data_IF_312192176712
#
_entry.id   IF_312192176712
#
_cell.length_a   1.000
_cell.length_b   1.000
_cell.length_c   1.000
_cell.angle_alpha   90.00
_cell.angle_beta   90.00
_cell.angle_gamma   90.00
#
_symmetry.space_group_name_H-M   'P 1'
#
loop_
_entity.id
_entity.type
_entity.pdbx_description
1 polymer ?
#
# COMPACT_ATOMS: atom_id res chain seq x y z
N UNK A 1 -10.10 5.14 -16.50
CA UNK A 1 -10.64 6.17 -16.65
C UNK A 1 -12.22 6.12 -17.20
N UNK A 2 -12.14 4.75 -18.05
CA UNK A 2 -13.73 4.19 -18.00
C UNK A 2 -14.90 3.15 -17.09
N UNK A 3 -14.26 2.78 -16.06
CA UNK A 3 -14.21 2.50 -14.58
C UNK A 3 -15.44 3.55 -14.02
N UNK A 4 -14.37 4.69 -13.96
CA UNK A 4 -15.13 6.17 -13.10
C UNK A 4 -16.77 6.21 -13.82
N UNK A 5 -16.50 6.05 -15.15
CA UNK A 5 -17.65 6.32 -15.71
C UNK A 5 -18.90 5.40 -15.79
N UNK A 6 -18.61 4.11 -15.48
CA UNK A 6 -19.56 2.72 -15.68
C UNK A 6 -19.68 2.61 -14.16
N UNK A 7 -18.90 2.87 -13.59
CA UNK A 7 -19.22 1.99 -11.99
C UNK A 7 -18.22 0.58 -12.43
N UNK A 8 -18.02 -0.39 -11.63
CA UNK A 8 -16.99 -1.30 -10.96
C UNK A 8 -16.16 -1.31 -10.18
N UNK A 9 -15.19 -2.16 -10.36
CA UNK A 9 -13.67 -2.67 -10.13
C UNK A 9 -12.73 -2.75 -10.67
N UNK A 10 -11.16 -1.65 -10.98
CA UNK A 10 -10.37 -1.50 -11.65
C UNK A 10 -9.51 -2.52 -10.80
N UNK A 11 -8.75 -3.42 -10.78
CA UNK A 11 -7.66 -4.15 -10.43
C UNK A 11 -6.78 -4.21 -11.63
N UNK A 12 -5.44 -3.33 -10.63
CA UNK A 12 -4.16 -3.35 -11.19
C UNK A 12 -3.13 -3.67 -10.44
N UNK A 13 -2.28 -4.35 -11.08
CA UNK A 13 -1.11 -4.82 -10.08
C UNK A 13 0.02 -3.86 -10.35
N UNK A 14 1.00 -3.75 -9.66
CA UNK A 14 2.36 -2.67 -9.46
C UNK A 14 1.47 -1.06 -10.16
N UNK A 15 0.87 -0.53 -9.39
CA UNK A 15 0.55 0.42 -9.89
C UNK A 15 1.45 2.09 -9.89
N UNK A 16 2.36 1.50 -9.34
CA UNK A 16 4.00 2.65 -9.46
C UNK A 16 4.39 2.64 -10.26
N UNK A 17 4.61 1.08 -11.03
CA UNK A 17 5.48 0.35 -12.10
C UNK A 17 5.22 1.97 -13.48
N UNK A 18 6.32 2.84 -13.33
CA UNK A 18 6.57 3.77 -14.46
C UNK A 18 5.41 4.96 -14.56
N UNK A 19 5.43 5.23 -13.19
CA UNK A 19 4.24 6.30 -12.71
C UNK A 19 4.71 7.41 -11.27
N UNK A 20 4.83 8.04 -11.86
CA UNK A 20 5.35 9.40 -11.19
C UNK A 20 4.76 9.06 -9.36
N UNK A 21 5.06 9.17 -8.59
CA UNK A 21 4.19 8.89 -7.14
C UNK A 21 2.54 10.38 -7.11
N UNK A 22 3.40 11.38 -7.74
CA UNK A 22 2.08 12.53 -7.44
C UNK A 22 1.11 11.94 -8.82
N UNK A 23 1.39 11.12 -9.68
CA UNK A 23 0.41 10.91 -10.23
C UNK A 23 -0.38 10.03 -9.74
N UNK A 24 0.06 8.71 -8.94
CA UNK A 24 -0.60 7.85 -8.32
C UNK A 24 -1.47 8.02 -7.05
N UNK A 25 -1.13 9.62 -6.50
CA UNK A 25 -1.68 10.10 -5.93
C UNK A 25 -3.09 10.52 -5.94
N UNK A 26 -2.92 11.30 -7.61
CA UNK A 26 -4.18 12.24 -7.87
C UNK A 26 -5.15 10.69 -8.80
N UNK A 27 -4.38 9.63 -8.92
CA UNK A 27 -5.53 8.49 -9.47
C UNK A 27 -6.60 7.67 -8.20
N UNK A 28 -5.69 7.81 -7.00
CA UNK A 28 -6.38 7.66 -5.54
C UNK A 28 -7.26 8.57 -5.69
N UNK A 29 -7.05 9.85 -5.80
CA UNK A 29 -7.56 11.00 -5.00
C UNK A 29 -9.13 10.94 -5.59
N UNK A 30 -8.95 11.00 -7.69
CA UNK A 30 -10.30 10.72 -8.36
C UNK A 30 -10.92 9.78 -8.13
N UNK A 31 -10.46 8.65 -7.49
CA UNK A 31 -11.52 7.27 -7.43
C UNK A 31 -12.23 7.46 -5.88
N UNK A 32 -11.82 8.69 -4.90
CA UNK A 32 -12.42 9.45 -3.17
C UNK A 32 -13.29 10.21 -3.62
N UNK A 33 -13.22 10.99 -4.97
CA UNK A 33 -13.88 12.26 -4.79
C UNK A 33 -15.14 12.06 -5.59
N UNK A 34 -15.69 13.53 -5.67
CA UNK A 34 -17.23 13.34 -6.11
C UNK A 34 -17.36 13.29 -7.95
N UNK A 35 -16.09 13.08 -8.45
CA UNK A 35 -15.96 12.59 -10.13
C UNK A 35 -16.78 11.21 -9.86
N UNK A 36 -16.20 10.28 -8.49
CA UNK A 36 -16.45 9.10 -8.63
C UNK A 36 -18.21 8.84 -8.20
N UNK A 37 -18.70 9.34 -9.15
CA UNK A 37 -20.44 9.54 -9.34
C UNK A 37 -21.25 7.94 -9.73
N UNK A 38 -20.16 7.25 -9.95
CA UNK A 38 -20.74 5.04 -9.77
C UNK A 38 -19.85 4.86 -8.81
N UNK A 39 -19.40 4.87 -7.66
CA UNK A 39 -18.67 4.25 -6.98
C UNK A 39 -18.08 3.09 -7.52
N UNK A 40 -17.12 3.90 -8.39
CA UNK A 40 -15.61 2.67 -8.77
C UNK A 40 -15.20 2.65 -7.87
N UNK A 41 -14.32 1.49 -7.81
CA UNK A 41 -13.64 0.52 -6.73
C UNK A 41 -11.94 0.61 -7.43
N UNK A 42 -11.07 1.06 -6.83
CA UNK A 42 -9.70 0.89 -7.30
C UNK A 42 -8.92 -0.37 -5.83
N UNK A 43 -8.25 -1.46 -6.41
CA UNK A 43 -7.84 -2.48 -5.65
C UNK A 43 -6.59 -2.40 -6.87
N UNK A 44 -5.35 -1.86 -5.83
CA UNK A 44 -4.15 -2.15 -6.27
C UNK A 44 -2.62 -2.50 -5.28
N UNK A 45 -1.80 -3.23 -6.33
CA UNK A 45 -0.79 -3.23 -5.03
C UNK A 45 0.23 -2.26 -5.64
N UNK A 46 1.73 -2.16 -4.43
CA UNK A 46 2.55 -1.26 -4.58
C UNK A 46 3.78 -1.55 -3.91
N UNK A 47 5.01 -1.12 -4.51
CA UNK A 47 5.96 -0.90 -3.82
C UNK A 47 6.62 0.48 -3.32
N UNK A 48 5.65 1.03 -3.79
CA UNK A 48 5.57 2.58 -3.41
C UNK A 48 5.52 2.98 -1.71
N UNK A 49 5.73 3.40 -0.71
CA UNK A 49 5.62 3.57 0.62
C UNK A 49 4.87 4.69 0.36
N UNK A 50 5.61 5.57 -0.40
CA UNK A 50 5.02 7.29 -0.12
C UNK A 50 3.55 7.47 -0.82
N UNK A 51 3.20 5.97 -1.19
CA UNK A 51 1.52 6.57 -0.98
C UNK A 51 0.66 6.36 0.25
N UNK A 52 1.43 5.93 1.73
CA UNK A 52 1.15 6.23 2.43
C UNK A 52 0.91 7.54 3.55
N UNK A 53 1.27 8.53 2.72
CA UNK A 53 1.37 9.06 2.95
C UNK A 53 -0.09 10.31 2.74
N UNK A 54 -0.48 9.71 1.66
CA UNK A 54 -1.93 9.97 0.77
C UNK A 54 -3.03 10.28 2.05
N UNK A 55 -3.44 11.54 2.63
CA UNK A 55 -4.34 11.88 3.15
C UNK A 55 -5.78 11.23 3.17
N UNK A 56 -6.31 11.00 1.31
CA UNK A 56 -7.17 10.51 1.07
C UNK A 56 -7.41 8.82 1.38
N UNK A 57 -6.23 7.95 1.57
CA UNK A 57 -6.19 6.43 2.45
C UNK A 57 -6.68 6.33 3.60
N UNK A 58 -7.49 5.98 3.95
CA UNK A 58 -7.95 5.52 5.54
C UNK A 58 -7.17 4.13 5.99
N UNK A 59 -6.78 3.54 7.28
CA UNK A 59 -6.40 2.50 7.27
C UNK A 59 -7.11 1.18 7.24
N UNK A 60 -8.71 1.42 6.66
CA UNK A 60 -9.43 0.60 6.34
C UNK A 60 -9.21 -0.02 5.07
N UNK A 61 -8.38 0.59 4.29
CA UNK A 61 -8.05 0.74 2.61
C UNK A 61 -6.87 0.29 2.38
N UNK A 62 -5.76 -0.22 4.05
CA UNK A 62 -4.66 -0.54 3.69
C UNK A 62 -4.56 -1.85 3.87
N UNK A 63 -3.62 -2.65 3.23
CA UNK A 63 -2.87 -3.53 3.28
C UNK A 63 -2.02 -4.03 3.27
N UNK A 64 -0.98 -4.98 4.09
CA UNK A 64 0.69 -5.32 4.01
C UNK A 64 0.44 -6.76 3.62
N UNK A 65 1.58 -7.07 2.80
CA UNK A 65 1.97 -7.96 2.14
C UNK A 65 3.09 -8.48 2.36
N UNK A 66 3.52 -9.75 3.82
CA UNK A 66 4.64 -10.34 4.22
C UNK A 66 5.14 -11.32 3.84
N UNK A 67 6.43 -11.70 3.95
CA UNK A 67 6.74 -13.20 3.57
C UNK A 67 6.98 -13.62 4.99
N UNK A 68 6.62 -15.12 5.26
CA UNK A 68 6.91 -15.63 6.53
C UNK A 68 8.39 -16.25 6.45
N UNK A 69 9.05 -16.83 7.69
CA UNK A 69 10.01 -17.65 7.27
C UNK A 69 10.33 -18.33 6.34
N UNK A 70 9.51 -19.40 6.28
CA UNK A 70 9.21 -20.36 5.10
C UNK A 70 9.25 -19.82 3.40
N UNK A 71 9.04 -18.32 3.32
CA UNK A 71 8.62 -18.06 1.86
C UNK A 71 7.07 -17.75 1.51
N UNK A 72 6.06 -18.59 2.49
CA UNK A 72 4.63 -18.04 2.30
C UNK A 72 4.53 -16.47 2.43
N UNK A 73 3.33 -15.96 1.05
CA UNK A 73 2.97 -15.01 1.54
C UNK A 73 1.73 -14.78 2.39
N UNK A 74 1.77 -13.89 3.46
CA UNK A 74 0.97 -13.25 4.51
C UNK A 74 0.53 -11.95 3.82
N UNK A 75 -1.23 -11.67 4.02
CA UNK A 75 -1.64 -10.50 4.21
C UNK A 75 -2.36 -10.23 5.50
N UNK A 76 -2.43 -8.90 5.48
CA UNK A 76 -3.52 -8.40 6.73
C UNK A 76 -3.56 -7.09 6.65
N UNK A 77 -4.54 -6.35 7.11
CA UNK A 77 -5.10 -5.07 7.05
C UNK A 77 -4.33 -4.23 8.40
N UNK A 78 -3.83 -3.49 7.76
CA UNK A 78 -3.78 -2.00 8.85
C UNK A 78 -4.75 -2.35 10.11
N UNK A 79 -6.38 -1.97 9.74
CA UNK A 79 -7.06 -2.39 10.52
C UNK A 79 -7.15 -3.26 11.86
N UNK A 80 -6.52 -4.56 11.92
CA UNK A 80 -5.98 -5.13 12.62
C UNK A 80 -4.79 -4.77 14.02
N UNK A 81 -4.41 -4.13 13.58
CA UNK A 81 -3.45 -3.07 14.07
C UNK A 81 -4.07 -1.76 15.14
N UNK A 82 -4.18 -2.61 16.55
CA UNK A 82 -4.47 -1.20 17.86
C UNK A 82 -3.66 -0.67 17.81
N UNK A 83 -4.74 0.82 18.36
CA UNK A 83 -3.88 1.98 18.52
C UNK A 83 -3.76 2.89 17.33
N UNK A 84 -3.55 2.38 15.82
CA UNK A 84 -3.34 3.09 14.91
C UNK A 84 -4.69 3.80 14.51
N UNK A 85 -4.43 5.30 14.14
CA UNK A 85 -5.14 6.24 13.72
C UNK A 85 -6.11 6.17 12.59
N UNK A 86 -7.42 6.43 12.44
CA UNK A 86 -8.15 5.91 11.03
C UNK A 86 -7.30 6.99 10.04
N UNK A 87 -6.98 7.59 10.24
CA UNK A 87 -6.44 9.17 9.14
C UNK A 87 -5.23 9.09 9.60
N UNK A 88 -4.43 9.47 8.44
CA UNK A 88 -2.85 10.12 9.11
C UNK A 88 -1.84 9.81 8.27
N UNK A 89 -0.41 10.38 8.53
CA UNK A 89 0.16 10.24 7.61
C UNK A 89 1.08 8.74 8.43
N UNK A 90 0.57 7.70 7.49
CA UNK A 90 1.36 6.06 7.68
C UNK A 90 2.77 5.75 7.78
N UNK A 91 3.08 6.48 6.24
CA UNK A 91 4.50 6.10 5.93
C UNK A 91 5.50 6.42 7.42
N UNK A 92 5.42 6.95 7.98
CA UNK A 92 6.32 7.39 9.16
C UNK A 92 6.50 6.04 10.03
N UNK A 93 5.38 5.82 10.47
CA UNK A 93 5.29 4.50 11.50
C UNK A 93 5.33 3.20 10.55
N UNK A 94 4.83 3.01 9.37
CA UNK A 94 5.21 2.17 8.49
C UNK A 94 6.76 1.79 8.49
N UNK A 95 7.85 2.95 7.92
CA UNK A 95 9.29 2.67 8.13
C UNK A 95 9.78 3.07 9.66
N UNK A 96 8.64 3.23 10.70
CA UNK A 96 9.52 3.15 11.74
C UNK A 96 9.29 1.21 12.07
N UNK A 97 9.06 0.67 11.30
CA UNK A 97 8.83 -1.10 11.89
C UNK A 97 7.10 -1.04 12.65
N UNK A 98 6.80 -0.33 12.69
CA UNK A 98 5.42 -0.22 14.05
C UNK A 98 4.60 -1.48 13.33
N UNK A 99 4.64 -0.96 11.76
CA UNK A 99 3.30 -2.35 11.33
C UNK A 99 3.71 -3.49 10.61
N UNK A 100 5.18 -3.46 11.41
CA UNK A 100 5.92 -4.85 10.63
C UNK A 100 5.73 -4.53 9.17
N UNK A 101 5.88 -5.86 8.57
CA UNK A 101 6.28 -5.85 6.94
C UNK A 101 7.08 -4.81 6.15
N UNK A 102 8.50 -4.45 7.19
CA UNK A 102 10.17 -3.88 6.70
C UNK A 102 10.58 -4.85 6.36
N UNK A 103 11.39 -4.85 4.95
CA UNK A 103 12.61 -5.86 5.00
C UNK A 103 13.71 -5.70 6.27
N UNK A 104 13.70 -6.99 6.46
CA UNK A 104 15.22 -7.57 7.30
C UNK A 104 16.52 -7.62 7.05
N UNK A 105 16.80 -5.76 6.86
CA UNK A 105 17.92 -5.65 5.68
C UNK A 105 18.77 -6.41 6.38
N UNK A 106 19.57 -6.75 8.07
CA UNK A 106 20.50 -7.78 8.30
C UNK A 106 20.71 -8.66 7.86
N UNK A 107 19.26 -9.19 7.68
CA UNK A 107 19.21 -10.72 6.85
C UNK A 107 20.01 -11.33 5.63
N UNK A 108 19.57 -10.23 5.03
CA UNK A 108 20.44 -10.01 3.57
C UNK A 108 21.89 -9.70 3.79
N UNK A 109 22.24 -9.17 5.24
CA UNK A 109 24.14 -9.13 5.24
C UNK A 109 24.50 -10.25 5.60
N UNK A 110 23.98 -10.77 6.82
CA UNK A 110 24.14 -12.12 7.00
C UNK A 110 24.07 -13.08 6.28
N UNK A 111 23.35 -13.09 5.13
CA UNK A 111 23.43 -13.89 4.02
C UNK A 111 25.09 -13.57 3.13
N UNK A 112 24.92 -12.75 2.82
CA UNK A 112 26.11 -12.36 1.82
C UNK A 112 27.59 -12.79 2.47
N UNK A 113 27.23 -12.54 3.97
CA UNK A 113 29.02 -13.13 4.67
C UNK A 113 28.95 -14.64 4.90
N UNK A 114 28.05 -15.53 4.57
CA UNK A 114 28.38 -17.12 4.74
C UNK A 114 28.54 -17.78 2.98
N UNK A 115 28.83 -16.59 1.94
CA UNK A 115 29.30 -17.06 0.53
C UNK A 115 31.00 -16.53 0.92
N UNK A 116 31.91 -16.28 1.95
CA UNK A 116 33.09 -15.31 2.02
C UNK A 116 34.05 -16.67 3.01
#
# INVERSE_FOLDING_TARGET
MATLKRGGVLLIDELDTSIHPLLLDKIIDLFNSEYNKKNAQLIFSTHNTRILKNQTLNKDNIWFATKNKYGASELFSLLEIKNVRRSGNFENEYLSGRYGAIPYINDILDRVDVDG
#
